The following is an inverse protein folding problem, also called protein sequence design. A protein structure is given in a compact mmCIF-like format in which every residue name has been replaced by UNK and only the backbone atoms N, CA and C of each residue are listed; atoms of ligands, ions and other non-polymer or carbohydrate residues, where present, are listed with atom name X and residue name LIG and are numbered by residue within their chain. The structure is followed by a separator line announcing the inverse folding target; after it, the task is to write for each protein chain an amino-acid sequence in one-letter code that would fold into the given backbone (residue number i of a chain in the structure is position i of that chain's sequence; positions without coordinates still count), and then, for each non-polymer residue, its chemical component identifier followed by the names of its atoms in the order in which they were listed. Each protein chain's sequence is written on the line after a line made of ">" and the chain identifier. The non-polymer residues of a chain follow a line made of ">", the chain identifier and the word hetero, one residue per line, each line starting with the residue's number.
data_IF_855287180450
#
_entry.id   IF_855287180450
#
_cell.length_a   1.000
_cell.length_b   1.000
_cell.length_c   1.000
_cell.angle_alpha   90.00
_cell.angle_beta   90.00
_cell.angle_gamma   90.00
#
_symmetry.space_group_name_H-M   'P 1'
#
loop_
_entity.id
_entity.type
_entity.pdbx_description
1 polymer ?
#
# COMPACT_ATOMS: atom_id res chain seq x y z
N UNK A 1 -11.75 6.40 12.13
CA UNK A 1 -10.49 6.14 11.33
C UNK A 1 -9.40 6.58 11.54
N UNK A 2 -8.00 6.42 11.23
CA UNK A 2 -6.78 6.53 12.33
C UNK A 2 -6.20 6.92 10.85
N UNK A 3 -5.68 8.01 10.99
CA UNK A 3 -4.65 8.66 9.72
C UNK A 3 -3.25 8.55 10.17
N UNK A 4 -2.68 7.59 9.82
CA UNK A 4 -1.12 7.65 10.47
C UNK A 4 0.39 7.93 9.61
N UNK A 5 0.10 9.09 9.30
CA UNK A 5 1.05 9.72 8.00
C UNK A 5 0.74 11.49 8.42
N UNK A 6 1.77 11.97 8.72
CA UNK A 6 1.67 13.58 8.98
C UNK A 6 2.63 14.15 7.54
N UNK A 7 3.38 13.52 7.07
CA UNK A 7 4.39 13.75 5.90
C UNK A 7 4.03 13.09 4.40
N UNK A 8 4.35 13.99 3.44
CA UNK A 8 4.88 13.10 1.88
C UNK A 8 6.13 11.94 1.90
N UNK A 9 5.92 11.07 2.72
CA UNK A 9 7.18 10.31 2.43
C UNK A 9 7.46 9.11 1.47
N UNK A 10 6.65 9.05 0.66
CA UNK A 10 6.27 7.66 -0.38
C UNK A 10 5.98 6.44 0.44
N UNK A 11 5.31 6.71 1.61
CA UNK A 11 4.54 5.27 3.09
C UNK A 11 3.99 4.71 2.16
N UNK A 12 4.11 3.59 2.23
CA UNK A 12 2.72 2.61 1.91
C UNK A 12 2.44 1.95 3.43
N UNK A 13 1.00 1.54 3.72
CA UNK A 13 0.21 0.76 4.36
C UNK A 13 -0.30 0.09 3.76
N UNK A 14 -0.38 -1.25 4.61
CA UNK A 14 -1.46 -2.56 4.45
C UNK A 14 -2.13 -2.76 6.11
N UNK A 15 -3.51 -2.58 5.95
CA UNK A 15 -4.46 -3.12 6.89
C UNK A 15 -5.14 -3.75 6.62
N UNK A 16 -5.11 -5.18 7.04
CA UNK A 16 -5.74 -6.04 6.21
C UNK A 16 -6.00 -6.34 4.78
N UNK A 17 -7.10 -6.19 4.12
CA UNK A 17 -6.79 -5.94 2.40
C UNK A 17 -6.80 -4.56 1.92
N UNK A 18 -6.79 -3.71 3.13
CA UNK A 18 -6.74 -2.41 2.72
C UNK A 18 -5.23 -1.74 2.31
N UNK A 19 -5.17 -1.13 1.06
CA UNK A 19 -3.69 -0.74 0.71
C UNK A 19 -3.55 0.60 0.28
N UNK A 20 -2.69 1.15 1.26
CA UNK A 20 -2.68 2.92 1.02
C UNK A 20 -1.68 2.88 0.52
N UNK A 21 -1.21 4.14 -0.04
CA UNK A 21 -0.26 5.62 -0.64
C UNK A 21 -0.34 6.97 0.23
N UNK A 22 0.75 7.49 0.77
CA UNK A 22 0.55 8.52 0.98
C UNK A 22 0.47 9.66 -0.15
N UNK A 23 1.12 9.56 -1.04
CA UNK A 23 1.26 10.31 -2.31
C UNK A 23 2.02 9.73 -3.82
N UNK A 24 1.98 10.43 -4.66
CA UNK A 24 2.68 10.24 -5.70
C UNK A 24 3.73 9.35 -6.00
N UNK A 25 4.67 9.88 -4.69
CA UNK A 25 6.01 9.26 -4.56
C UNK A 25 6.05 7.31 -4.01
N UNK A 26 4.88 7.60 -3.58
CA UNK A 26 4.43 5.69 -2.78
C UNK A 26 3.88 4.84 -4.39
N UNK A 27 3.70 5.14 -5.32
CA UNK A 27 2.81 4.73 -6.66
C UNK A 27 3.74 3.59 -6.79
N UNK A 28 4.85 3.46 -7.26
CA UNK A 28 5.74 2.42 -7.11
C UNK A 28 6.09 1.48 -5.87
N UNK A 29 6.08 1.74 -5.05
CA UNK A 29 5.96 0.71 -3.96
C UNK A 29 4.20 0.38 -3.69
N UNK A 30 3.50 1.10 -3.38
CA UNK A 30 2.26 0.56 -3.91
C UNK A 30 1.84 -0.59 -4.77
N UNK A 31 2.21 0.06 -5.89
CA UNK A 31 1.88 -1.22 -7.70
C UNK A 31 2.67 -2.67 -6.70
N UNK A 32 3.79 -2.53 -6.25
CA UNK A 32 4.59 -3.72 -6.00
C UNK A 32 3.84 -3.93 -4.84
N UNK A 33 3.61 -3.70 -3.67
CA UNK A 33 2.67 -4.35 -2.65
C UNK A 33 1.43 -5.05 -3.03
N UNK A 34 0.57 -3.99 -3.68
CA UNK A 34 -0.71 -4.70 -4.25
C UNK A 34 -0.51 -5.50 -5.34
N UNK A 35 0.54 -5.94 -6.12
CA UNK A 35 0.98 -7.27 -6.90
C UNK A 35 1.40 -8.33 -5.87
N UNK A 36 1.73 -7.91 -5.05
CA UNK A 36 1.95 -9.03 -4.13
C UNK A 36 1.18 -10.09 -3.19
N UNK A 37 0.24 -8.91 -2.39
CA UNK A 37 -0.83 -9.64 -2.04
C UNK A 37 -1.73 -9.79 -2.92
N UNK A 38 -2.19 -9.28 -3.85
CA UNK A 38 -3.02 -10.25 -4.87
C UNK A 38 -2.80 -11.61 -5.68
N UNK A 39 -1.10 -11.51 -5.73
CA UNK A 39 -1.20 -12.90 -6.70
C UNK A 39 -1.19 -13.98 -4.59
N UNK A 40 -0.64 -13.36 -3.46
CA UNK A 40 -0.92 -14.46 -2.60
C UNK A 40 -2.17 -14.98 -2.23
N UNK A 41 -3.05 -14.13 -2.40
CA UNK A 41 -4.28 -14.22 -2.10
C UNK A 41 -5.33 -15.27 -3.20
N UNK A 42 -4.71 -15.06 -4.52
CA UNK A 42 -5.00 -15.40 -5.62
C UNK A 42 -4.63 -16.51 -6.23
N UNK A 43 -3.14 -16.55 -6.84
CA UNK A 43 -2.20 -18.05 -7.44
C UNK A 43 -2.65 -19.14 -7.41
N UNK A 44 -3.62 -19.33 -6.80
CA UNK A 44 -3.84 -20.86 -6.16
C UNK A 44 -5.13 -21.94 -7.52
#
# INVERSE_FOLDING_TARGET
>A
MNIINDDITGRVHKDRKLLTGDSPFAANALGKLAAQEMLAAYAG
#
